data_IF_656583354863
#
_entry.id   IF_656583354863
#
_cell.length_a   1.000
_cell.length_b   1.000
_cell.length_c   1.000
_cell.angle_alpha   90.00
_cell.angle_beta   90.00
_cell.angle_gamma   90.00
#
_symmetry.space_group_name_H-M   'P 1'
#
loop_
_entity.id
_entity.type
_entity.pdbx_description
1 polymer ?
#
# COMPACT_ATOMS: atom_id res chain seq x y z
N UNK A 1 -20.39 5.23 -13.94
CA UNK A 1 -20.08 4.98 -12.46
C UNK A 1 -19.02 5.25 -11.89
N UNK A 2 -18.43 5.68 -10.68
CA UNK A 2 -17.62 5.97 -9.80
C UNK A 2 -17.06 4.69 -9.18
N UNK A 3 -15.46 4.42 -9.83
CA UNK A 3 -14.69 2.99 -9.70
C UNK A 3 -14.50 2.92 -8.09
N UNK A 4 -14.49 2.38 -7.37
CA UNK A 4 -14.10 2.16 -5.95
C UNK A 4 -12.70 1.03 -5.73
N UNK A 5 -11.61 1.01 -5.31
CA UNK A 5 -10.62 0.57 -5.19
C UNK A 5 -9.80 0.62 -4.08
N UNK A 6 -10.25 -0.52 -3.15
CA UNK A 6 -9.37 -0.27 -2.28
C UNK A 6 -7.89 -0.89 -2.07
N UNK A 7 -7.27 -0.27 -1.83
CA UNK A 7 -5.51 -0.55 -2.10
C UNK A 7 -4.89 -0.83 -0.71
N UNK A 8 -5.28 -1.44 0.20
CA UNK A 8 -4.96 -2.07 1.56
C UNK A 8 -6.13 -2.80 2.14
N UNK A 9 -5.85 -4.00 1.60
CA UNK A 9 -6.80 -5.44 2.17
C UNK A 9 -5.11 -6.00 2.57
N UNK A 10 -5.56 -6.88 3.77
CA UNK A 10 -4.76 -7.93 4.34
C UNK A 10 -5.24 -9.50 4.09
N UNK A 11 -4.70 -10.50 3.46
CA UNK A 11 -5.06 -11.97 3.81
C UNK A 11 -4.70 -12.28 4.76
N UNK A 12 -5.26 -13.28 5.50
CA UNK A 12 -4.59 -14.64 6.14
C UNK A 12 -4.02 -15.39 5.49
N UNK A 13 -3.99 -16.13 4.28
CA UNK A 13 -3.47 -17.29 4.02
C UNK A 13 -4.49 -18.49 3.65
N UNK A 14 -5.85 -18.06 3.80
CA UNK A 14 -7.03 -19.22 3.68
C UNK A 14 -8.17 -18.58 3.11
N UNK A 15 -8.43 -17.81 2.75
CA UNK A 15 -9.11 -17.24 1.87
C UNK A 15 -9.43 -17.39 0.56
N UNK A 16 -10.97 -18.11 0.18
CA UNK A 16 -11.39 -18.26 -1.41
C UNK A 16 -11.75 -17.16 -1.99
N UNK A 17 -12.16 -17.26 -2.82
CA UNK A 17 -12.14 -16.15 -4.10
C UNK A 17 -13.64 -15.78 -3.75
N UNK A 18 -14.52 -16.56 -4.06
CA UNK A 18 -16.15 -16.37 -3.01
C UNK A 18 -16.45 -15.98 -2.45
N UNK A 19 -15.47 -15.91 -0.91
CA UNK A 19 -15.76 -15.31 -0.03
C UNK A 19 -15.33 -13.96 -0.18
N UNK A 20 -13.97 -13.81 -1.11
CA UNK A 20 -13.60 -12.20 -1.45
C UNK A 20 -14.60 -11.65 -1.91
N UNK A 21 -15.25 -12.41 -2.87
CA UNK A 21 -15.96 -11.50 -3.81
C UNK A 21 -17.05 -10.66 -3.09
N UNK A 22 -17.82 -11.80 -2.00
CA UNK A 22 -18.99 -11.50 -1.56
C UNK A 22 -18.81 -10.61 -0.64
N UNK A 23 -17.74 -10.42 -0.01
CA UNK A 23 -17.54 -9.38 1.17
C UNK A 23 -17.19 -7.97 0.51
N UNK A 24 -16.58 -8.43 -0.90
CA UNK A 24 -16.26 -6.74 -1.79
C UNK A 24 -17.61 -6.12 -2.42
N UNK A 25 -18.18 -7.42 -2.73
CA UNK A 25 -19.58 -6.76 -3.12
C UNK A 25 -20.56 -6.09 -1.98
N UNK A 26 -20.68 -6.66 -0.79
CA UNK A 26 -21.09 -6.25 0.54
C UNK A 26 -20.79 -4.60 0.90
N UNK A 27 -19.24 -4.60 0.56
CA UNK A 27 -19.01 -3.16 0.93
C UNK A 27 -18.85 -2.56 0.03
N UNK A 28 -19.39 -2.53 -1.44
CA UNK A 28 -19.57 -1.91 -2.37
C UNK A 28 -18.39 -1.19 -3.31
N UNK A 29 -17.32 -2.75 -3.32
CA UNK A 29 -15.81 -2.20 -3.94
C UNK A 29 -15.89 -2.90 -5.00
N UNK A 30 -15.11 -1.76 -5.92
CA UNK A 30 -14.62 -2.75 -7.21
C UNK A 30 -13.51 -3.64 -7.36
N UNK A 31 -12.54 -3.02 -6.91
CA UNK A 31 -11.26 -3.77 -6.60
C UNK A 31 -10.71 -3.64 -5.46
N UNK A 32 -9.74 -4.21 -5.28
CA UNK A 32 -9.19 -4.44 -3.73
C UNK A 32 -7.19 -4.39 -4.47
N UNK A 33 -6.75 -4.73 -4.28
CA UNK A 33 -5.33 -4.77 -4.20
C UNK A 33 -5.22 -5.47 -2.31
N UNK A 34 -5.21 -6.93 -3.18
CA UNK A 34 -4.93 -8.26 -2.07
C UNK A 34 -3.45 -8.39 -1.11
N UNK A 35 -2.78 -7.67 -0.10
CA UNK A 35 -1.59 -8.14 -0.03
C UNK A 35 -1.94 -10.16 0.73
N UNK A 36 -0.63 -11.03 0.08
CA UNK A 36 -0.27 -11.81 0.60
C UNK A 36 0.12 -12.17 2.08
N UNK A 37 -0.63 -13.03 3.23
CA UNK A 37 -0.46 -13.10 4.42
C UNK A 37 1.18 -12.81 4.34
N UNK A 38 1.02 -12.16 6.03
CA UNK A 38 2.56 -12.27 6.58
C UNK A 38 3.36 -13.28 6.68
N UNK A 39 4.37 -13.12 5.89
CA UNK A 39 5.17 -14.49 6.02
C UNK A 39 5.98 -14.79 7.12
N UNK A 40 6.41 -13.75 7.72
CA UNK A 40 6.88 -14.30 9.20
C UNK A 40 5.97 -15.29 10.57
N UNK A 41 6.56 -15.24 11.31
CA UNK A 41 6.04 -16.05 12.17
C UNK A 41 6.64 -15.04 13.56
N UNK A 42 5.56 -14.57 14.29
CA UNK A 42 5.69 -14.24 15.65
C UNK A 42 5.67 -14.83 16.73
N UNK A 43 6.95 -14.94 17.30
CA UNK A 43 7.30 -15.69 18.62
C UNK A 43 7.77 -14.98 19.99
N UNK A 44 7.19 -15.50 20.88
CA UNK A 44 7.99 -14.75 22.53
C UNK A 44 6.77 -13.89 22.51
N UNK A 45 5.55 -13.35 22.39
CA UNK A 45 5.01 -12.45 22.71
C UNK A 45 5.08 -10.70 21.85
N UNK A 46 5.85 -11.37 20.28
CA UNK A 46 6.00 -10.47 19.91
C UNK A 46 7.21 -9.87 19.81
N UNK A 47 8.54 -10.94 20.56
CA UNK A 47 9.61 -10.38 20.58
C UNK A 47 10.37 -10.50 19.56
N UNK A 48 10.09 -12.02 19.08
CA UNK A 48 10.94 -12.34 17.62
C UNK A 48 10.22 -13.02 16.74
N UNK A 49 10.49 -12.81 15.49
CA UNK A 49 10.05 -12.60 13.83
C UNK A 49 10.96 -13.81 13.62
N UNK A 50 10.05 -15.31 12.50
CA UNK A 50 11.25 -15.78 12.13
C UNK A 50 10.64 -15.57 10.55
N UNK A 51 11.32 -15.63 9.48
CA UNK A 51 11.00 -15.57 8.39
C UNK A 51 10.91 -16.87 7.82
N UNK A 52 10.72 -17.13 7.08
CA UNK A 52 10.83 -18.63 6.13
C UNK A 52 10.57 -18.42 4.86
N UNK A 53 11.65 -18.97 4.25
CA UNK A 53 11.77 -19.01 2.46
C UNK A 53 10.42 -19.79 2.05
N UNK A 54 10.25 -21.19 2.39
CA UNK A 54 9.04 -21.85 2.27
C UNK A 54 7.75 -20.99 2.25
N UNK A 55 7.74 -20.27 3.67
CA UNK A 55 6.46 -19.67 3.72
C UNK A 55 6.00 -18.12 2.89
N UNK A 56 6.89 -17.87 2.46
CA UNK A 56 7.18 -16.82 1.43
C UNK A 56 6.53 -17.20 0.30
N UNK A 57 6.79 -17.83 -0.33
CA UNK A 57 6.60 -19.04 -1.46
C UNK A 57 4.72 -19.68 -1.28
N UNK A 58 4.84 -19.62 -0.17
CA UNK A 58 3.62 -19.93 0.05
C UNK A 58 2.15 -18.84 -0.28
N UNK A 59 2.94 -18.07 0.66
CA UNK A 59 1.82 -16.69 0.63
C UNK A 59 1.83 -16.22 -0.58
N UNK A 60 2.63 -16.28 -1.56
CA UNK A 60 2.56 -15.88 -2.41
C UNK A 60 1.58 -16.66 -3.89
N UNK A 61 1.94 -17.74 -3.29
CA UNK A 61 0.98 -18.78 -4.60
C UNK A 61 -0.27 -18.73 -3.95
N UNK A 62 -0.71 -18.37 -2.66
CA UNK A 62 -2.25 -18.19 -2.33
C UNK A 62 -2.81 -16.94 -2.93
N UNK A 63 -2.19 -15.60 -2.85
CA UNK A 63 -2.87 -14.80 -3.23
C UNK A 63 -2.46 -14.79 -4.77
N UNK A 64 -1.59 -15.52 -5.97
CA UNK A 64 -1.90 -15.67 -7.16
C UNK A 64 -2.50 -16.37 -7.63
N UNK A 65 -3.36 -17.38 -6.72
CA UNK A 65 -4.76 -17.83 -7.19
C UNK A 65 -5.66 -17.37 -7.12
N UNK A 66 -5.72 -16.46 -6.42
CA UNK A 66 -6.65 -15.95 -5.64
C UNK A 66 -7.08 -14.82 -7.09
N UNK A 67 -5.92 -13.86 -7.43
CA UNK A 67 -5.68 -13.29 -7.95
C UNK A 67 -6.47 -13.21 -9.74
N UNK A 68 -5.63 -14.92 -9.96
CA UNK A 68 -5.88 -15.59 -11.50
C UNK A 68 -7.38 -16.31 -11.41
N UNK A 69 -8.38 -16.24 -10.30
CA UNK A 69 -9.73 -16.49 -10.31
C UNK A 69 -10.32 -15.34 -10.73
N UNK A 70 -10.06 -13.92 -10.14
CA UNK A 70 -11.02 -13.11 -10.25
C UNK A 70 -10.27 -11.81 -10.55
N UNK A 71 -9.17 -11.87 -11.99
CA UNK A 71 -8.36 -11.02 -12.34
C UNK A 71 -8.58 -9.67 -12.49
N UNK A 72 -10.04 -9.28 -12.62
CA UNK A 72 -10.57 -8.29 -12.63
C UNK A 72 -11.03 -7.22 -11.83
N UNK A 73 -11.07 -7.77 -10.35
CA UNK A 73 -11.73 -7.39 -9.12
C UNK A 73 -10.32 -7.20 -8.69
N UNK A 74 -9.48 -8.74 -8.15
CA UNK A 74 -8.30 -8.60 -7.59
C UNK A 74 -7.05 -8.52 -7.89
N UNK A 75 -6.95 -7.78 -7.18
CA UNK A 75 -4.78 -7.16 -7.59
C UNK A 75 -4.09 -8.17 -6.83
N UNK A 76 -3.12 -8.57 -6.69
CA UNK A 76 -2.64 -9.43 -5.88
C UNK A 76 -0.86 -8.85 -5.32
N UNK A 77 -0.59 -8.53 -4.20
CA UNK A 77 0.79 -7.86 -3.89
C UNK A 77 1.68 -8.67 -2.78
N UNK A 78 2.59 -8.97 -3.10
CA UNK A 78 3.77 -9.62 -2.49
C UNK A 78 3.93 -8.97 -1.50
N UNK A 79 3.65 -9.71 -0.07
CA UNK A 79 4.16 -9.35 1.46
C UNK A 79 5.73 -9.83 1.34
N UNK A 80 7.04 -8.92 1.29
CA UNK A 80 8.29 -9.51 1.04
C UNK A 80 8.90 -9.52 2.34
N UNK A 81 9.45 -10.27 3.12
CA UNK A 81 10.31 -9.80 3.99
C UNK A 81 11.89 -9.68 2.90
N UNK A 82 12.42 -8.72 2.76
CA UNK A 82 13.25 -7.98 1.75
C UNK A 82 14.58 -8.60 2.24
N UNK A 83 15.11 -9.05 4.29
CA UNK A 83 16.54 -9.52 4.57
C UNK A 83 16.18 -10.95 3.96
N UNK A 84 14.78 -11.46 4.16
CA UNK A 84 15.31 -13.01 3.44
C UNK A 84 16.55 -13.87 2.79
N UNK A 85 17.13 -14.35 2.91
CA UNK A 85 18.41 -15.29 1.95
C UNK A 85 17.23 -15.45 1.03
N UNK A 86 17.82 -14.90 -0.51
CA UNK A 86 17.21 -15.23 -1.40
C UNK A 86 15.59 -13.89 -1.93
N UNK A 87 15.62 -13.34 -1.07
CA UNK A 87 14.46 -12.13 -1.31
C UNK A 87 14.78 -12.12 -2.89
N UNK A 88 15.05 -11.67 -3.25
CA UNK A 88 15.30 -10.85 -4.47
C UNK A 88 15.20 -11.89 -6.05
N UNK A 89 15.27 -13.10 -5.66
CA UNK A 89 15.08 -14.05 -6.68
C UNK A 89 13.22 -14.53 -6.17
N UNK A 90 12.88 -14.68 -5.16
CA UNK A 90 11.60 -14.66 -4.92
C UNK A 90 10.64 -13.67 -5.29
N UNK A 91 11.47 -12.35 -5.08
CA UNK A 91 10.54 -11.07 -5.60
C UNK A 91 10.27 -11.50 -7.44
N UNK A 92 11.52 -11.62 -8.05
CA UNK A 92 11.81 -12.13 -9.49
C UNK A 92 10.65 -13.01 -9.99
N UNK A 93 10.63 -14.10 -9.03
CA UNK A 93 9.64 -15.18 -9.45
C UNK A 93 8.37 -15.49 -9.45
N UNK A 94 7.91 -14.45 -8.02
CA UNK A 94 6.61 -13.89 -7.93
C UNK A 94 5.81 -13.30 -8.70
N UNK A 95 6.46 -11.56 -9.09
CA UNK A 95 6.46 -10.90 -10.63
C UNK A 95 6.32 -11.61 -11.86
N UNK A 96 7.14 -12.72 -12.26
CA UNK A 96 7.78 -13.21 -13.71
C UNK A 96 6.86 -14.40 -13.70
N UNK A 97 6.51 -14.92 -12.68
CA UNK A 97 5.67 -16.53 -12.63
C UNK A 97 4.28 -16.43 -11.94
N UNK A 98 4.24 -15.88 -11.30
CA UNK A 98 2.86 -15.29 -10.63
C UNK A 98 2.27 -14.34 -11.09
N UNK A 99 2.89 -13.39 -11.49
CA UNK A 99 2.39 -12.23 -12.55
C UNK A 99 1.43 -11.66 -11.36
N UNK A 100 2.20 -11.06 -10.09
CA UNK A 100 1.77 -10.51 -8.79
C UNK A 100 2.09 -9.08 -9.58
N UNK A 101 0.91 -8.32 -8.81
CA UNK A 101 1.04 -6.19 -9.46
C UNK A 101 1.84 -6.34 -8.33
N UNK A 102 2.30 -5.90 -7.60
CA UNK A 102 2.88 -5.12 -6.73
C UNK A 102 3.41 -5.79 -5.37
N UNK A 103 4.31 -5.18 -4.27
CA UNK A 103 4.89 -5.74 -3.42
C UNK A 103 4.42 -4.80 -2.15
N UNK A 104 3.94 -5.43 -1.16
CA UNK A 104 3.81 -4.74 0.37
C UNK A 104 5.34 -5.10 0.91
N UNK A 105 5.80 -4.22 2.01
CA UNK A 105 6.79 -4.31 2.68
C UNK A 105 6.16 -3.28 3.89
N UNK A 106 6.77 -3.78 5.29
CA UNK A 106 6.24 -3.43 6.49
C UNK A 106 7.69 -3.51 7.12
N UNK A 107 8.74 -2.38 7.34
CA UNK A 107 9.65 -1.89 8.08
C UNK A 107 9.32 -2.48 9.34
N UNK A 108 9.99 -3.75 9.75
CA UNK A 108 9.56 -3.72 11.18
C UNK A 108 11.02 -4.68 12.45
N UNK A 109 12.17 -4.45 11.52
CA UNK A 109 13.41 -5.02 12.11
C UNK A 109 14.47 -4.38 11.01
N UNK A 110 14.15 -3.29 10.41
CA UNK A 110 15.20 -2.67 9.00
C UNK A 110 14.78 -1.34 8.96
N UNK A 111 15.68 -0.28 8.17
CA UNK A 111 15.62 0.50 7.87
C UNK A 111 15.25 1.03 6.28
N UNK A 112 14.41 1.40 5.61
CA UNK A 112 13.74 1.64 4.81
C UNK A 112 15.55 2.38 3.51
N UNK A 113 16.57 2.57 4.45
CA UNK A 113 17.73 2.96 3.60
C UNK A 113 18.86 2.02 4.17
N UNK A 114 18.63 0.62 4.69
CA UNK A 114 20.10 0.17 4.90
C UNK A 114 20.07 -0.83 3.97
N UNK A 115 21.77 -1.19 3.59
CA UNK A 115 22.30 -1.01 2.23
C UNK A 115 21.89 -2.47 1.78
N UNK A 116 21.06 -3.26 2.42
CA UNK A 116 20.65 -4.73 2.36
C UNK A 116 19.42 -4.71 1.45
N UNK A 117 18.64 -3.62 1.52
CA UNK A 117 17.81 -2.95 0.56
C UNK A 117 17.73 -2.88 -0.54
N UNK A 118 19.10 -2.06 -1.31
CA UNK A 118 19.17 -1.80 -2.43
C UNK A 118 18.93 -2.87 -3.63
N UNK A 119 19.61 -4.00 -3.46
CA UNK A 119 19.44 -4.84 -4.33
C UNK A 119 17.88 -5.52 -4.62
N UNK A 120 16.81 -5.36 -3.31
CA UNK A 120 15.47 -5.17 -3.16
C UNK A 120 14.99 -4.46 -4.23
N UNK A 121 15.48 -3.13 -4.02
CA UNK A 121 14.94 -1.95 -4.84
C UNK A 121 15.73 -1.95 -6.31
N UNK A 122 16.70 -2.31 -6.90
CA UNK A 122 17.48 -1.93 -7.91
C UNK A 122 16.23 -3.38 -9.04
N UNK A 123 15.83 -4.44 -8.11
CA UNK A 123 14.83 -6.01 -8.86
C UNK A 123 13.46 -4.88 -8.67
N UNK A 124 12.92 -4.26 -7.94
CA UNK A 124 11.47 -3.62 -8.19
C UNK A 124 11.60 -3.02 -9.46
N UNK A 125 12.33 -2.31 -9.44
CA UNK A 125 12.92 -1.10 -10.18
C UNK A 125 12.52 -1.76 -11.93
N UNK A 126 13.72 -2.66 -11.86
CA UNK A 126 13.68 -3.76 -12.69
C UNK A 126 12.55 -4.07 -13.72
N UNK A 127 12.09 -4.59 -12.77
CA UNK A 127 10.51 -5.23 -12.27
C UNK A 127 9.46 -4.33 -12.96
N UNK A 128 9.53 -2.88 -12.45
CA UNK A 128 8.49 -2.03 -12.70
C UNK A 128 7.47 -2.56 -11.98
N UNK A 129 7.45 -2.91 -10.61
CA UNK A 129 6.08 -3.22 -9.84
C UNK A 129 6.02 -2.00 -8.83
N UNK A 130 4.76 -1.72 -8.44
CA UNK A 130 4.64 -0.32 -7.52
C UNK A 130 5.17 -1.23 -5.66
N UNK A 131 5.27 -0.20 -5.34
CA UNK A 131 5.71 -0.75 -3.66
C UNK A 131 4.42 -0.20 -2.91
N UNK A 132 3.84 -1.12 -1.57
CA UNK A 132 3.19 -0.17 -0.53
C UNK A 132 3.59 -0.76 0.26
N UNK A 133 4.58 0.71 1.06
CA UNK A 133 4.89 0.63 2.38
C UNK A 133 4.50 0.72 3.59
N UNK A 134 4.12 0.06 4.68
CA UNK A 134 3.92 0.66 5.95
C UNK A 134 5.03 1.70 6.63
N UNK A 135 3.73 3.08 6.84
CA UNK A 135 4.44 4.32 7.39
C UNK A 135 3.44 4.58 8.56
N UNK A 136 3.85 5.32 9.47
CA UNK A 136 3.19 5.62 10.53
C UNK A 136 4.22 4.66 11.77
N UNK A 137 2.76 4.93 12.81
CA UNK A 137 2.63 4.17 14.07
C UNK A 137 2.74 2.50 14.00
N UNK A 138 3.19 1.21 13.91
CA UNK A 138 2.83 0.08 13.90
C UNK A 138 2.34 -0.94 14.87
N UNK A 139 0.92 -1.27 14.45
CA UNK A 139 0.12 -2.05 15.66
C UNK A 139 0.74 -3.58 15.85
N UNK A 140 2.24 -3.71 15.78
CA UNK A 140 2.27 -4.93 15.91
C UNK A 140 3.88 -4.86 16.05
N UNK A 141 4.51 -6.26 15.90
CA UNK A 141 5.84 -6.44 15.93
C UNK A 141 6.93 -5.70 17.17
N UNK A 142 6.41 -5.22 18.05
CA UNK A 142 6.72 -4.92 19.61
C UNK A 142 7.51 -3.19 19.02
N UNK A 143 8.56 -3.10 19.09
CA UNK A 143 9.56 -2.24 18.68
C UNK A 143 9.89 -1.97 17.41
N UNK A 144 8.81 -1.65 16.33
CA UNK A 144 8.87 -0.89 15.22
C UNK A 144 8.56 -0.10 14.75
N UNK A 145 7.69 0.75 15.19
CA UNK A 145 7.45 2.25 14.53
C UNK A 145 8.59 3.11 14.03
N UNK A 146 9.76 2.71 14.87
CA UNK A 146 10.79 3.79 14.74
C UNK A 146 11.60 3.77 13.16
N UNK A 147 11.53 2.44 12.60
CA UNK A 147 11.49 2.26 11.37
C UNK A 147 10.53 2.84 10.44
N UNK A 148 9.43 3.09 10.31
CA UNK A 148 8.58 3.47 9.77
C UNK A 148 8.04 4.71 9.37
N UNK A 149 9.53 5.75 10.05
CA UNK A 149 8.83 7.24 9.48
C UNK A 149 9.12 7.95 8.22
N UNK A 150 8.59 8.44 7.65
CA UNK A 150 8.13 8.77 6.06
C UNK A 150 9.30 9.39 6.02
N UNK A 151 10.23 10.01 6.42
CA UNK A 151 11.22 10.70 5.96
C UNK A 151 12.86 9.81 5.80
N UNK A 152 12.64 8.75 6.28
CA UNK A 152 13.46 7.11 5.91
C UNK A 152 13.16 6.76 4.62
N UNK A 153 12.38 6.88 3.91
CA UNK A 153 12.07 6.83 2.58
C UNK A 153 12.37 7.39 1.09
N UNK A 154 12.90 8.41 1.29
CA UNK A 154 13.90 9.34 0.59
C UNK A 154 14.91 8.66 0.05
N UNK A 155 15.42 7.75 0.63
CA UNK A 155 16.46 6.39 -0.06
C UNK A 155 16.00 6.39 -1.87
N UNK A 156 14.32 6.29 -1.94
CA UNK A 156 14.26 5.70 -3.11
C UNK A 156 14.48 6.68 -4.13
N UNK A 157 14.69 8.03 -3.80
CA UNK A 157 15.17 8.72 -4.87
C UNK A 157 16.39 8.53 -5.71
N UNK A 158 17.00 7.29 -5.02
CA UNK A 158 18.01 6.36 -5.71
C UNK A 158 17.24 6.15 -7.26
N UNK A 159 16.28 5.45 -7.39
CA UNK A 159 15.68 4.29 -8.29
C UNK A 159 14.46 5.03 -8.84
N UNK A 160 14.69 6.03 -9.29
CA UNK A 160 13.72 6.96 -10.31
C UNK A 160 12.78 6.44 -11.01
N UNK A 161 12.33 4.72 -11.13
CA UNK A 161 11.25 4.30 -11.75
C UNK A 161 10.29 3.84 -11.25
N UNK A 162 10.86 3.61 -9.86
CA UNK A 162 9.86 2.93 -8.74
C UNK A 162 8.81 3.74 -8.06
N UNK A 163 7.47 3.22 -8.60
CA UNK A 163 6.48 3.87 -7.93
C UNK A 163 6.06 3.64 -6.46
N UNK A 164 5.90 4.13 -5.25
CA UNK A 164 5.76 3.67 -4.00
C UNK A 164 4.68 4.36 -3.63
N UNK A 165 3.77 3.96 -2.41
CA UNK A 165 3.10 4.73 -1.40
C UNK A 165 3.41 4.39 -0.07
N UNK A 166 3.16 5.33 0.96
CA UNK A 166 3.18 5.26 2.20
C UNK A 166 1.78 5.49 2.71
N UNK A 167 1.25 4.22 3.69
CA UNK A 167 0.80 4.18 4.21
C UNK A 167 0.03 5.06 5.18
N UNK A 168 -1.27 5.11 6.10
CA UNK A 168 -1.77 5.50 6.90
C UNK A 168 -1.64 7.23 6.64
N UNK A 169 -1.44 7.69 6.06
CA UNK A 169 -0.76 9.34 5.75
C UNK A 169 0.37 9.31 6.79
N UNK A 170 1.15 8.27 6.99
CA UNK A 170 2.42 8.28 8.12
C UNK A 170 1.78 8.74 9.31
N UNK A 171 0.90 8.41 10.16
CA UNK A 171 0.02 9.12 11.35
C UNK A 171 1.20 8.42 11.93
N UNK A 172 1.59 9.00 13.42
CA UNK A 172 1.16 10.45 13.61
C UNK A 172 2.21 11.71 12.76
N UNK A 173 3.38 11.66 12.08
CA UNK A 173 3.63 11.70 11.06
C UNK A 173 3.25 12.41 9.72
N UNK A 174 2.34 13.07 9.88
CA UNK A 174 1.11 13.40 8.64
C UNK A 174 1.99 14.70 7.97
N UNK A 175 2.30 15.51 8.70
CA UNK A 175 2.55 16.98 7.97
C UNK A 175 4.27 16.13 7.54
N UNK A 176 5.31 14.71 8.19
CA UNK A 176 6.41 14.65 7.31
C UNK A 176 5.85 13.88 6.18
N UNK A 177 5.01 12.87 6.45
CA UNK A 177 4.49 12.31 5.04
C UNK A 177 4.21 13.31 4.22
N UNK A 178 3.37 14.36 4.17
CA UNK A 178 2.70 15.23 2.73
C UNK A 178 4.10 16.33 2.91
N UNK A 179 5.06 16.65 3.63
CA UNK A 179 6.54 16.82 3.15
C UNK A 179 7.54 16.09 2.40
N UNK A 180 7.55 14.99 2.61
CA UNK A 180 8.30 14.15 1.88
C UNK A 180 7.70 13.76 0.48
N UNK A 181 6.19 13.92 0.20
CA UNK A 181 5.92 13.30 -0.97
C UNK A 181 6.15 15.22 -1.93
N UNK A 182 6.53 16.03 -1.12
CA UNK A 182 6.63 17.47 -1.76
C UNK A 182 8.02 17.31 -1.95
N UNK A 183 9.07 16.68 -1.40
CA UNK A 183 10.89 16.55 -1.49
C UNK A 183 10.43 15.97 -2.75
N UNK A 184 9.73 14.65 -3.15
CA UNK A 184 9.78 13.86 -4.42
C UNK A 184 9.02 14.45 -5.42
N UNK A 185 8.56 15.42 -5.29
CA UNK A 185 7.82 16.37 -6.39
C UNK A 185 9.09 17.20 -6.69
N UNK A 186 9.46 18.24 -5.95
CA UNK A 186 10.67 18.55 -6.55
C UNK A 186 11.62 18.33 -7.12
N UNK A 187 12.20 16.73 -6.89
CA UNK A 187 13.60 16.22 -7.05
C UNK A 187 12.98 15.46 -8.50
N UNK A 188 11.36 15.13 -8.75
CA UNK A 188 10.63 14.98 -10.02
C UNK A 188 10.94 16.03 -10.88
N UNK A 189 10.29 17.25 -10.52
CA UNK A 189 10.64 18.36 -11.40
C UNK A 189 12.02 18.90 -11.55
N UNK A 190 12.82 18.86 -10.88
CA UNK A 190 14.38 19.11 -11.26
C UNK A 190 14.82 18.20 -12.32
N UNK A 191 14.69 16.91 -12.32
CA UNK A 191 14.88 15.76 -13.13
C UNK A 191 14.33 15.98 -14.85
N UNK A 192 13.24 17.03 -15.03
CA UNK A 192 12.07 16.99 -15.92
C UNK A 192 11.01 16.32 -15.87
N UNK A 193 11.18 15.35 -14.93
CA UNK A 193 9.68 14.23 -15.03
C UNK A 193 8.59 14.69 -14.47
N UNK A 194 7.76 14.62 -15.43
CA UNK A 194 5.98 14.64 -14.52
C UNK A 194 5.70 13.70 -13.56
N UNK A 195 5.78 13.18 -13.98
CA UNK A 195 5.28 11.40 -12.75
C UNK A 195 5.95 11.56 -11.80
N UNK A 196 5.46 11.48 -10.58
CA UNK A 196 5.90 11.05 -9.05
C UNK A 196 6.15 9.80 -8.73
N UNK A 197 7.08 9.71 -8.16
CA UNK A 197 7.23 8.19 -7.28
C UNK A 197 6.21 8.30 -6.33
N UNK A 198 5.89 8.98 -5.62
CA UNK A 198 5.33 8.65 -4.07
C UNK A 198 3.92 9.30 -4.51
N UNK A 199 3.04 7.82 -4.02
CA UNK A 199 1.65 8.12 -3.94
C UNK A 199 1.65 7.85 -2.15
N UNK A 200 0.24 8.83 -1.75
CA UNK A 200 -0.10 8.53 -0.55
C UNK A 200 -1.23 7.77 -0.14
N UNK A 201 -0.72 6.21 0.43
CA UNK A 201 -2.42 5.69 1.06
C UNK A 201 -2.32 6.26 1.88
N UNK A 202 -3.49 6.38 2.08
CA UNK A 202 -4.93 7.36 2.92
C UNK A 202 -5.69 6.43 3.75
N UNK A 203 -5.38 5.06 4.04
CA UNK A 203 -6.03 3.55 4.68
C UNK A 203 -5.90 4.47 6.00
N UNK A 204 -7.07 3.78 6.99
CA UNK A 204 -6.97 4.73 8.23
C UNK A 204 -5.56 4.38 9.13
N UNK A 205 -4.94 5.31 9.25
CA UNK A 205 -3.85 5.19 11.09
C UNK A 205 -4.06 5.75 11.91
N UNK A 206 -5.56 6.78 11.55
CA UNK A 206 -5.61 8.39 12.09
C UNK A 206 -7.07 7.62 12.92
N UNK A 207 -7.23 8.35 14.27
CA UNK A 207 -8.59 8.09 14.63
C UNK A 207 -9.02 8.94 14.20
N UNK A 208 -10.49 8.70 13.76
CA UNK A 208 -11.66 9.66 13.62
C UNK A 208 -12.04 11.09 13.55
N UNK A 209 -11.27 11.64 14.87
CA UNK A 209 -11.32 13.08 14.84
C UNK A 209 -10.53 13.60 13.99
N UNK A 210 -8.89 12.94 13.88
CA UNK A 210 -8.18 13.51 13.16
C UNK A 210 -8.51 13.07 11.22
N UNK A 211 -9.18 12.58 10.84
CA UNK A 211 -9.00 12.32 9.54
C UNK A 211 -9.15 12.92 8.36
N UNK A 212 -10.59 13.83 8.97
CA UNK A 212 -10.77 15.58 8.42
C UNK A 212 -9.54 16.18 7.93
N UNK A 213 -8.73 16.50 9.02
CA UNK A 213 -7.84 17.53 9.00
C UNK A 213 -6.45 16.75 8.04
N UNK A 214 -6.16 15.67 8.31
CA UNK A 214 -5.22 14.68 7.40
C UNK A 214 -5.25 14.80 6.45
N UNK A 215 -6.83 14.51 5.87
CA UNK A 215 -7.03 14.56 4.41
C UNK A 215 -7.12 16.28 3.52
N UNK A 216 -7.36 17.02 4.67
CA UNK A 216 -7.37 18.33 4.49
C UNK A 216 -5.97 19.21 4.09
N UNK A 217 -5.19 18.43 5.00
CA UNK A 217 -3.85 18.95 4.61
C UNK A 217 -3.05 17.95 3.27
N UNK A 218 -3.66 16.94 2.78
CA UNK A 218 -3.18 16.25 1.84
C UNK A 218 -3.97 16.76 0.67
N UNK A 219 -4.81 17.26 0.38
CA UNK A 219 -5.35 18.29 -0.79
C UNK A 219 -4.83 19.55 -0.59
N UNK A 220 -5.30 20.31 0.58
CA UNK A 220 -4.45 21.52 0.40
C UNK A 220 -2.55 21.62 -0.12
N UNK A 221 -2.30 20.67 0.34
CA UNK A 221 -0.93 20.75 -0.29
C UNK A 221 -0.64 20.41 -2.15
N UNK A 222 -1.47 19.98 -2.72
CA UNK A 222 -1.88 19.82 -3.93
C UNK A 222 -1.61 18.20 -4.39
N UNK A 223 -1.52 16.93 -3.20
CA UNK A 223 -1.49 16.28 -3.60
C UNK A 223 -2.22 14.92 -4.44
N UNK A 224 -4.01 15.47 -4.99
CA UNK A 224 -4.61 14.95 -5.52
C UNK A 224 -4.62 13.88 -6.57
N UNK A 225 -3.56 14.21 -6.93
CA UNK A 225 -3.69 13.29 -8.43
C UNK A 225 -2.58 11.73 -7.41
N UNK A 226 -2.08 11.96 -6.36
CA UNK A 226 -1.02 11.14 -5.66
C UNK A 226 -1.61 10.46 -4.71
N UNK A 227 -3.28 10.82 -4.03
CA UNK A 227 -3.67 9.99 -2.92
C UNK A 227 -4.56 8.86 -3.45
N UNK A 228 -4.72 7.89 -2.50
CA UNK A 228 -5.06 6.69 -2.76
C UNK A 228 -6.19 6.09 -1.86
N UNK A 229 -7.56 5.78 -1.98
CA UNK A 229 -8.20 4.95 -1.00
C UNK A 229 -7.85 3.73 -0.55
N UNK A 230 -7.81 3.55 0.65
CA UNK A 230 -7.88 2.04 1.47
C UNK A 230 -8.52 1.95 2.05
N UNK A 231 -8.59 0.38 3.24
CA UNK A 231 -9.39 0.52 4.55
C UNK A 231 -8.55 0.14 5.52
N UNK A 232 -7.52 -1.00 5.19
CA UNK A 232 -7.09 -1.50 5.88
C UNK A 232 -7.87 -2.48 7.11
N UNK A 233 -8.25 -3.15 5.55
CA UNK A 233 -9.26 -4.36 6.50
C UNK A 233 -8.92 -5.66 5.93
N UNK A 234 -9.05 -6.76 6.74
CA UNK A 234 -9.18 -8.20 6.42
C UNK A 234 -10.50 -8.54 5.78
N UNK A 235 -10.29 -9.86 4.96
CA UNK A 235 -11.71 -10.40 4.68
C UNK A 235 -12.70 -10.94 5.30
N UNK A 236 -12.54 -11.11 6.25
CA UNK A 236 -13.74 -11.19 7.19
C UNK A 236 -14.61 -9.97 8.02
N UNK A 237 -13.41 -8.83 7.69
CA UNK A 237 -14.49 -7.40 8.41
C UNK A 237 -14.32 -6.29 6.89
N UNK A 238 -14.19 -6.57 5.83
CA UNK A 238 -14.45 -5.47 4.86
C UNK A 238 -15.33 -5.14 4.62
N UNK A 239 -16.57 -5.50 5.13
CA UNK A 239 -17.96 -4.87 5.03
C UNK A 239 -17.84 -3.67 5.73
N UNK A 240 -17.26 -3.58 6.64
CA UNK A 240 -17.13 -2.29 7.55
C UNK A 240 -15.96 -0.91 6.79
N UNK A 241 -14.98 -1.35 5.59
CA UNK A 241 -14.94 -0.70 4.44
C UNK A 241 -15.74 0.05 4.19
N UNK A 242 -17.04 -0.12 3.70
CA UNK A 242 -17.99 0.72 3.33
C UNK A 242 -18.51 2.60 4.49
N UNK A 243 -18.34 1.99 5.86
CA UNK A 243 -18.32 3.04 6.18
C UNK A 243 -16.94 3.69 6.21
N UNK A 244 -16.26 3.59 5.82
CA UNK A 244 -14.64 4.51 5.81
C UNK A 244 -14.96 5.16 4.36
N UNK A 245 -15.65 4.42 3.31
CA UNK A 245 -16.03 5.19 2.06
C UNK A 245 -16.92 6.29 2.30
N UNK A 246 -18.16 5.42 2.70
CA UNK A 246 -19.29 6.77 3.23
C UNK A 246 -19.21 8.02 4.14
N UNK A 247 -17.96 7.90 5.04
CA UNK A 247 -17.13 8.71 5.54
C UNK A 247 -16.37 9.67 4.86
N UNK A 248 -15.77 9.45 3.97
CA UNK A 248 -14.53 9.84 3.34
C UNK A 248 -15.12 10.81 2.07
N UNK A 249 -16.24 10.41 1.65
CA UNK A 249 -16.84 10.53 0.69
C UNK A 249 -17.65 11.80 1.24
N UNK A 250 -18.32 11.73 2.57
CA UNK A 250 -18.91 13.05 3.02
C UNK A 250 -17.47 14.15 3.72
N UNK A 251 -16.16 13.36 4.19
CA UNK A 251 -15.46 14.46 4.44
C UNK A 251 -14.89 15.57 3.32
N UNK A 252 -14.87 14.68 2.36
CA UNK A 252 -13.97 15.34 0.90
C UNK A 252 -15.45 16.09 0.48
N UNK A 253 -16.22 15.86 0.17
CA UNK A 253 -17.43 16.64 -0.48
C UNK A 253 -17.73 17.47 0.16
N UNK A 254 -18.61 17.42 1.38
CA UNK A 254 -19.28 18.00 2.50
C UNK A 254 -18.46 19.12 3.25
N UNK A 255 -17.23 18.57 3.76
CA UNK A 255 -16.57 19.01 4.84
C UNK A 255 -15.27 19.91 4.48
N UNK A 256 -15.31 19.13 3.04
CA UNK A 256 -13.41 20.12 2.54
C UNK A 256 -14.05 20.83 1.16
N UNK A 257 -15.01 20.22 0.14
CA UNK A 257 -15.37 20.57 -0.96
C UNK A 257 -14.93 20.48 -1.89
N UNK A 258 -14.40 19.27 -2.13
CA UNK A 258 -13.53 18.61 -3.51
C UNK A 258 -14.38 18.45 -4.38
N UNK A 259 -14.16 19.30 -5.89
CA UNK A 259 -14.75 18.78 -7.00
C UNK A 259 -15.12 16.84 -6.83
N UNK A 260 -16.07 16.63 -7.85
CA UNK A 260 -16.18 15.05 -7.97
C UNK A 260 -15.41 14.91 -8.61
N UNK A 261 -14.10 15.28 -9.67
CA UNK A 261 -13.21 14.57 -10.32
C UNK A 261 -12.14 14.61 -9.22
N UNK A 262 -12.09 14.85 -8.06
CA UNK A 262 -10.88 14.77 -7.27
C UNK A 262 -11.19 13.18 -6.42
N UNK A 263 -12.15 13.33 -5.98
CA UNK A 263 -12.71 12.42 -5.23
C UNK A 263 -12.78 10.92 -6.01
N UNK A 264 -13.31 11.25 -7.24
CA UNK A 264 -13.35 10.04 -8.38
C UNK A 264 -11.93 9.49 -8.19
N UNK A 265 -10.99 10.39 -8.37
CA UNK A 265 -9.32 10.18 -8.28
C UNK A 265 -8.74 9.31 -6.98
N UNK A 266 -9.25 10.19 -6.16
CA UNK A 266 -9.12 9.58 -4.51
C UNK A 266 -9.80 7.70 -4.39
N UNK A 267 -10.99 7.76 -5.03
CA UNK A 267 -11.65 6.72 -4.65
C UNK A 267 -11.25 5.42 -5.41
N UNK A 268 -10.59 5.90 -6.89
CA UNK A 268 -9.93 4.24 -7.45
C UNK A 268 -9.16 4.88 -8.95
N UNK A 269 -9.08 6.12 -9.25
CA UNK A 269 -8.64 6.15 -10.47
C UNK A 269 -7.29 6.57 -10.38
N UNK A 270 -6.73 6.71 -9.32
CA UNK A 270 -5.13 7.14 -8.90
C UNK A 270 -4.93 5.51 -8.53
N UNK A 271 -5.30 5.08 -7.91
CA UNK A 271 -5.07 3.61 -7.50
C UNK A 271 -4.90 2.47 -8.35
N UNK A 272 -5.81 2.77 -9.41
CA UNK A 272 -5.64 1.76 -11.03
C UNK A 272 -4.29 2.52 -11.76
N UNK A 273 -4.50 3.88 -11.86
CA UNK A 273 -2.61 4.27 -12.39
C UNK A 273 -1.68 3.84 -11.38
N UNK A 274 -1.74 3.85 -10.53
CA UNK A 274 -0.18 3.13 -9.72
C UNK A 274 -0.16 2.24 -9.73
N UNK A 275 -0.88 1.00 -10.07
CA UNK A 275 -0.71 -0.24 -10.89
C UNK A 275 -0.81 -0.17 -12.29
N UNK A 276 -0.77 0.23 -13.27
CA UNK A 276 -0.47 0.44 -14.07
C UNK A 276 -1.73 -0.14 -15.24
N UNK A 277 -2.80 -0.19 -14.51
CA UNK A 277 -4.55 -0.43 -15.08
C UNK A 277 -4.98 0.64 -15.59
N UNK A 278 -5.56 0.71 -16.59
CA UNK A 278 -6.29 1.81 -17.62
C UNK A 278 -7.87 1.04 -17.71
N UNK A 279 -8.47 2.02 -16.82
CA UNK A 279 -10.32 1.35 -17.02
C UNK A 279 -10.89 2.67 -17.28
#
# INVERSE_FOLDING_TARGET
>A
MTVIVDCHVHLEGREKVDEILKAMDSAGIDVIFAFSAYPGRIIGYGSYVEYDLHKQREVAEHVANLQKEAPDRIVGFLWLEPLLEKAVEVLEWAVTKLELRGVKMIPNHWYPYDEKLLKVYEKIEELNVPIIFHSGILWGFGDSSRFCRPANYEILLKFPKIRFALAHIGWPWVDECIATWGHFRVEAQRAGRRDIQMYIDATPGTPPLYRKEALQKVFAYGAEDYVIFGSDSHIGNLVEARKIIERDITLLRDHIGLPETSIRKYLGENALRFVGIRK
#
